data_IF_560258423060
#
_entry.id   IF_560258423060
#
_cell.length_a   1.000
_cell.length_b   1.000
_cell.length_c   1.000
_cell.angle_alpha   90.00
_cell.angle_beta   90.00
_cell.angle_gamma   90.00
#
_symmetry.space_group_name_H-M   'P 1'
#
loop_
_entity.id
_entity.type
_entity.pdbx_description
1 polymer ?
#
# COMPACT_ATOMS: atom_id res chain seq x y z
N UNK A 1 19.13 4.98 33.47
CA UNK A 1 19.76 4.62 31.58
C UNK A 1 19.08 3.92 31.33
N UNK A 2 17.95 4.57 30.45
CA UNK A 2 16.56 4.02 29.54
C UNK A 2 17.52 3.02 28.36
N UNK A 3 17.30 1.49 28.16
CA UNK A 3 17.33 1.12 27.02
C UNK A 3 16.77 0.99 26.19
N UNK A 4 16.94 1.28 25.11
CA UNK A 4 15.76 1.48 23.72
C UNK A 4 15.79 0.28 23.42
N UNK A 5 14.24 -0.40 23.23
CA UNK A 5 14.18 -1.22 22.75
C UNK A 5 13.90 -1.18 21.13
N UNK A 6 15.25 -2.17 20.28
CA UNK A 6 14.98 -1.88 19.07
C UNK A 6 15.22 -2.79 18.33
N UNK A 7 14.88 -3.35 17.47
CA UNK A 7 15.30 -3.99 16.41
C UNK A 7 16.53 -4.15 15.72
N UNK A 8 17.84 -5.18 15.95
CA UNK A 8 19.10 -5.09 15.34
C UNK A 8 19.15 -6.79 14.28
N UNK A 9 20.28 -6.26 13.30
CA UNK A 9 20.35 -7.74 12.70
C UNK A 9 21.72 -8.18 13.22
N UNK A 10 22.30 -7.44 14.13
CA UNK A 10 23.54 -7.83 15.08
C UNK A 10 23.18 -9.13 16.03
N UNK A 11 23.29 -10.23 15.76
CA UNK A 11 22.91 -11.32 16.36
C UNK A 11 23.78 -11.43 18.25
N UNK A 12 23.17 -10.70 19.32
CA UNK A 12 23.81 -11.32 20.63
C UNK A 12 23.10 -12.25 21.46
N UNK A 13 22.02 -12.98 20.84
CA UNK A 13 21.09 -13.64 21.70
C UNK A 13 20.59 -14.99 21.00
N UNK A 14 21.61 -15.66 19.92
CA UNK A 14 21.65 -16.27 19.26
C UNK A 14 20.22 -16.74 18.55
N UNK A 15 19.30 -15.48 18.08
CA UNK A 15 18.06 -15.96 16.93
C UNK A 15 18.88 -16.21 15.70
N UNK A 16 19.83 -15.91 15.21
CA UNK A 16 20.33 -15.93 13.41
C UNK A 16 20.34 -17.32 13.56
N UNK A 17 20.32 -18.31 13.73
CA UNK A 17 19.57 -19.79 13.69
C UNK A 17 18.00 -19.85 12.88
N UNK A 18 17.73 -19.20 13.43
CA UNK A 18 15.99 -18.60 12.93
C UNK A 18 16.25 -18.23 11.26
N UNK A 19 16.93 -16.86 11.36
CA UNK A 19 16.98 -15.89 10.04
C UNK A 19 17.42 -16.69 9.26
N UNK A 20 18.60 -17.87 9.50
CA UNK A 20 18.96 -18.95 8.87
C UNK A 20 18.15 -19.92 7.85
N UNK A 21 17.12 -20.22 8.58
CA UNK A 21 16.86 -21.17 8.30
C UNK A 21 15.71 -20.43 7.43
N UNK A 22 14.96 -19.05 7.65
CA UNK A 22 13.68 -18.71 6.15
C UNK A 22 14.92 -18.47 5.45
N UNK A 23 16.31 -17.94 5.45
CA UNK A 23 16.89 -17.32 4.17
C UNK A 23 17.36 -18.38 3.79
N UNK A 24 17.54 -20.02 3.65
CA UNK A 24 18.17 -21.37 3.76
C UNK A 24 16.82 -21.50 2.65
N UNK A 25 15.14 -21.54 3.25
CA UNK A 25 14.03 -22.01 2.61
C UNK A 25 14.09 -20.76 1.77
N UNK A 26 13.71 -19.54 1.82
CA UNK A 26 14.07 -18.68 0.48
C UNK A 26 14.76 -18.88 -0.56
N UNK A 27 16.02 -19.56 -0.57
CA UNK A 27 17.32 -19.58 -1.35
C UNK A 27 16.53 -20.70 -2.01
N UNK A 28 16.28 -22.07 -1.70
CA UNK A 28 15.85 -23.37 -1.99
C UNK A 28 14.41 -23.20 -2.92
N UNK A 29 13.57 -22.37 -2.48
CA UNK A 29 12.34 -22.08 -3.22
C UNK A 29 12.62 -21.20 -4.59
N UNK A 30 13.62 -21.48 -5.63
CA UNK A 30 13.66 -20.15 -6.37
C UNK A 30 12.26 -19.84 -7.28
N UNK A 31 11.68 -20.91 -7.87
CA UNK A 31 10.51 -20.81 -8.75
C UNK A 31 8.95 -21.37 -7.86
N UNK A 32 9.19 -21.01 -6.89
CA UNK A 32 7.64 -20.93 -5.96
C UNK A 32 7.61 -19.50 -5.22
N UNK A 33 5.95 -19.04 -5.17
CA UNK A 33 6.23 -18.21 -3.99
C UNK A 33 5.59 -18.69 -2.95
N UNK A 34 6.85 -18.33 -2.13
CA UNK A 34 6.47 -18.69 -0.54
C UNK A 34 6.10 -17.49 0.59
N UNK A 35 5.04 -17.85 1.30
CA UNK A 35 4.91 -16.65 2.59
C UNK A 35 5.06 -17.46 3.59
N UNK A 36 5.88 -16.67 4.04
CA UNK A 36 6.79 -17.49 5.34
C UNK A 36 5.94 -16.55 6.87
N UNK A 37 5.51 -17.34 7.99
CA UNK A 37 5.60 -16.56 9.22
C UNK A 37 5.60 -16.35 10.19
N UNK A 38 6.33 -15.53 11.02
CA UNK A 38 7.16 -15.31 11.75
C UNK A 38 6.21 -15.18 12.87
N UNK A 39 6.01 -16.45 13.66
CA UNK A 39 4.88 -16.10 15.32
C UNK A 39 6.15 -16.54 16.62
N UNK A 40 5.89 -15.26 17.38
CA UNK A 40 6.37 -15.76 18.55
C UNK A 40 5.68 -14.60 19.70
N UNK A 41 5.82 -14.44 20.77
CA UNK A 41 5.16 -13.62 22.13
C UNK A 41 6.02 -12.16 21.77
N UNK A 42 5.11 -11.20 22.50
CA UNK A 42 6.14 -9.90 22.61
C UNK A 42 7.29 -9.91 23.41
N UNK A 43 8.63 -9.67 22.57
CA UNK A 43 9.85 -9.23 23.21
C UNK A 43 10.52 -10.44 22.60
N UNK A 44 9.91 -11.30 21.69
CA UNK A 44 10.62 -13.04 21.37
C UNK A 44 11.39 -12.44 20.19
N UNK A 45 11.76 -11.16 19.90
CA UNK A 45 13.00 -10.41 18.64
C UNK A 45 12.47 -11.17 17.44
N UNK A 46 11.16 -11.20 17.34
CA UNK A 46 10.39 -11.56 15.59
C UNK A 46 10.93 -10.63 14.93
N UNK A 47 11.13 -8.68 15.08
CA UNK A 47 11.60 -7.96 14.41
C UNK A 47 12.78 -8.04 14.00
N UNK A 48 14.05 -8.17 15.07
CA UNK A 48 15.41 -9.10 14.94
C UNK A 48 15.44 -10.32 13.83
N UNK A 49 14.65 -11.17 13.78
CA UNK A 49 15.00 -12.45 12.52
C UNK A 49 14.38 -11.77 11.39
N UNK A 50 13.82 -10.71 11.32
CA UNK A 50 13.33 -10.13 10.04
C UNK A 50 14.39 -9.34 9.83
N UNK A 51 14.91 -8.61 10.21
CA UNK A 51 16.09 -8.04 10.21
C UNK A 51 17.54 -8.12 9.74
N UNK A 52 17.71 -9.69 10.49
CA UNK A 52 18.80 -10.56 10.23
C UNK A 52 18.34 -10.80 8.21
N UNK A 53 16.86 -11.44 8.11
CA UNK A 53 16.84 -12.24 7.17
C UNK A 53 16.99 -10.84 6.30
N UNK A 54 16.66 -10.03 5.93
CA UNK A 54 16.91 -8.79 5.34
C UNK A 54 18.42 -8.35 5.34
N UNK A 55 19.15 -8.26 6.25
CA UNK A 55 20.88 -8.33 6.35
C UNK A 55 21.24 -9.42 5.42
N UNK A 56 20.74 -10.35 5.36
CA UNK A 56 21.51 -11.33 4.53
C UNK A 56 21.12 -11.48 3.00
N UNK A 57 20.56 -10.31 2.32
CA UNK A 57 20.52 -10.57 1.13
C UNK A 57 20.92 -9.30 0.74
N UNK A 58 21.56 -8.35 1.84
CA UNK A 58 21.92 -6.96 1.37
C UNK A 58 23.41 -7.27 0.43
N UNK A 59 23.47 -6.48 -0.95
CA UNK A 59 24.37 -6.93 -1.55
C UNK A 59 24.14 -7.78 -2.83
N UNK A 60 23.12 -8.35 -2.85
CA UNK A 60 22.26 -9.14 -4.12
C UNK A 60 21.65 -8.50 -5.04
N UNK A 61 22.34 -8.08 -5.78
CA UNK A 61 22.13 -7.44 -7.13
C UNK A 61 20.57 -7.61 -7.85
N UNK A 62 20.45 -9.06 -7.81
CA UNK A 62 19.46 -9.99 -8.39
C UNK A 62 18.48 -9.92 -6.79
N UNK A 63 18.38 -9.68 -5.51
CA UNK A 63 17.17 -9.69 -4.86
C UNK A 63 16.97 -8.76 -4.35
N UNK A 64 15.73 -8.10 -4.35
CA UNK A 64 15.05 -7.02 -4.19
C UNK A 64 14.44 -7.53 -2.30
N UNK A 65 15.09 -6.47 -1.09
CA UNK A 65 14.45 -6.85 0.02
C UNK A 65 13.86 -5.48 0.29
N UNK A 66 11.79 -5.74 0.49
CA UNK A 66 11.58 -4.56 0.43
C UNK A 66 10.44 -4.71 1.93
N UNK A 67 11.22 -4.12 3.03
CA UNK A 67 10.89 -3.24 3.98
C UNK A 67 9.56 -2.53 4.41
N UNK A 68 8.38 -3.68 4.88
CA UNK A 68 7.06 -2.72 5.14
C UNK A 68 7.10 -2.52 7.09
N UNK A 69 7.18 -1.69 7.73
CA UNK A 69 6.44 -1.54 8.68
C UNK A 69 4.73 -0.92 9.02
N UNK A 70 3.96 -2.42 9.44
CA UNK A 70 2.36 -1.96 9.80
C UNK A 70 2.28 -0.61 10.75
N UNK A 71 3.11 -0.50 11.86
CA UNK A 71 2.84 0.42 13.03
C UNK A 71 3.30 1.86 12.21
N UNK A 72 3.93 2.19 11.32
CA UNK A 72 4.38 3.39 10.59
C UNK A 72 3.24 3.80 9.55
N UNK A 73 1.67 2.90 9.30
CA UNK A 73 0.89 3.11 8.91
C UNK A 73 -0.10 2.82 9.07
N UNK A 74 -0.12 3.06 10.57
CA UNK A 74 -1.73 2.77 11.20
C UNK A 74 -2.24 3.50 11.67
N UNK A 75 -3.51 3.56 10.98
CA UNK A 75 -4.86 4.83 11.03
C UNK A 75 -4.34 5.28 9.66
N UNK A 76 -3.68 4.91 8.49
CA UNK A 76 -4.26 4.99 7.33
C UNK A 76 -5.07 4.06 6.57
N UNK A 77 -6.10 4.80 5.58
CA UNK A 77 -7.12 3.80 5.15
C UNK A 77 -6.76 3.10 4.21
N UNK A 78 -5.65 3.45 3.44
CA UNK A 78 -5.01 2.75 2.18
C UNK A 78 -3.94 2.09 2.49
N UNK A 79 -3.50 1.44 3.54
CA UNK A 79 -2.24 0.62 3.72
C UNK A 79 -1.91 -0.25 2.14
N UNK A 80 -2.57 -0.98 1.84
CA UNK A 80 -2.54 -1.68 0.50
C UNK A 80 -1.83 -1.09 -0.48
N UNK A 81 -2.15 -0.13 -0.98
CA UNK A 81 -2.18 0.92 -1.52
C UNK A 81 -0.36 1.63 -1.55
N UNK A 82 -0.16 1.71 -0.23
CA UNK A 82 1.04 2.59 0.04
C UNK A 82 2.04 1.44 -0.12
N UNK A 83 1.66 0.07 0.34
CA UNK A 83 2.44 -0.86 -0.13
C UNK A 83 3.51 -1.37 -1.32
N UNK A 84 1.92 -0.94 -2.72
CA UNK A 84 2.06 -1.15 -3.51
C UNK A 84 3.05 -0.15 -4.11
N UNK A 85 2.48 1.39 -3.71
CA UNK A 85 4.03 2.30 -4.23
C UNK A 85 5.02 2.34 -3.81
N UNK A 86 5.27 2.11 -2.67
CA UNK A 86 7.09 1.82 -2.00
C UNK A 86 7.53 0.61 -2.86
N UNK A 87 6.54 -0.30 -3.30
CA UNK A 87 7.39 -1.17 -4.04
C UNK A 87 7.59 -0.90 -5.36
N UNK A 88 6.70 -0.01 -6.00
CA UNK A 88 7.67 0.18 -7.10
C UNK A 88 8.20 1.24 -7.26
N UNK A 89 8.55 2.25 -6.41
CA UNK A 89 9.46 3.20 -5.95
C UNK A 89 10.56 2.61 -5.47
N UNK A 90 10.77 1.77 -4.88
CA UNK A 90 12.18 0.72 -4.56
C UNK A 90 12.42 0.10 -5.49
N UNK A 91 11.77 -0.50 -6.49
CA UNK A 91 12.06 -1.56 -8.07
C UNK A 91 12.73 -0.27 -8.55
N UNK A 92 12.22 1.33 -8.77
CA UNK A 92 12.91 2.66 -9.30
C UNK A 92 13.99 2.59 -8.86
N UNK A 93 14.21 2.64 -7.49
CA UNK A 93 15.64 2.72 -7.01
C UNK A 93 16.40 1.99 -6.70
N UNK A 94 16.28 0.64 -7.29
CA UNK A 94 16.68 -0.45 -7.40
C UNK A 94 17.75 -0.58 -8.95
N UNK A 95 16.57 0.53 -9.79
CA UNK A 95 17.27 -0.01 -11.35
C UNK A 95 17.08 1.71 -11.45
N UNK A 96 18.20 2.58 -11.05
CA UNK A 96 17.94 3.74 -11.48
C UNK A 96 18.17 4.62 -12.55
N UNK A 97 19.16 3.71 -13.53
CA UNK A 97 19.37 3.24 -15.11
C UNK A 97 18.24 3.21 -15.78
N UNK A 98 17.44 2.26 -15.73
CA UNK A 98 16.52 1.51 -16.45
C UNK A 98 15.54 2.17 -16.76
N UNK A 99 15.69 2.60 -17.87
CA UNK A 99 14.34 3.65 -18.74
C UNK A 99 13.30 2.23 -18.72
N UNK A 100 13.81 0.82 -19.07
CA UNK A 100 11.91 0.34 -18.90
C UNK A 100 11.41 -0.15 -17.91
N UNK A 101 12.53 -0.23 -16.76
CA UNK A 101 11.50 0.24 -15.05
C UNK A 101 10.83 1.20 -14.82
N UNK A 102 11.40 2.30 -15.24
CA UNK A 102 11.01 3.83 -15.21
C UNK A 102 9.65 4.17 -15.75
N UNK A 103 9.55 3.35 -17.17
CA UNK A 103 8.26 3.72 -17.61
C UNK A 103 7.22 2.73 -17.71
N UNK A 104 7.49 1.32 -17.22
CA UNK A 104 6.46 0.27 -16.30
C UNK A 104 5.90 0.88 -14.89
N UNK A 105 7.02 1.42 -14.03
CA UNK A 105 6.48 2.49 -12.50
C UNK A 105 5.76 3.08 -13.16
N UNK A 106 6.10 3.97 -13.97
CA UNK A 106 5.12 5.29 -14.21
C UNK A 106 3.56 4.88 -15.05
N UNK A 107 3.39 3.85 -15.86
CA UNK A 107 2.49 2.94 -16.24
C UNK A 107 1.37 2.44 -15.00
N UNK A 108 2.30 1.87 -14.32
CA UNK A 108 1.53 0.74 -13.18
C UNK A 108 1.24 2.13 -11.61
N UNK A 109 1.84 3.19 -11.85
CA UNK A 109 1.37 4.40 -10.84
C UNK A 109 0.31 5.14 -11.39
N UNK A 110 0.32 5.54 -12.84
CA UNK A 110 -0.97 5.82 -13.01
C UNK A 110 -2.64 5.16 -12.75
N UNK A 111 -1.72 3.90 -13.18
CA UNK A 111 -3.20 2.48 -12.97
C UNK A 111 -3.39 2.75 -11.16
N UNK A 112 -2.61 2.40 -10.76
CA UNK A 112 -2.77 3.18 -8.75
C UNK A 112 -3.55 4.10 -8.98
N UNK A 113 -3.28 5.61 -9.33
CA UNK A 113 -3.80 6.73 -8.92
C UNK A 113 -5.61 6.80 -9.40
N UNK A 114 -5.64 5.96 -10.70
CA UNK A 114 -6.94 5.42 -11.38
C UNK A 114 -7.60 5.46 -10.40
N UNK A 115 -7.53 3.91 -9.64
CA UNK A 115 -8.37 3.00 -8.72
C UNK A 115 -8.22 3.57 -7.45
N UNK A 116 -7.36 4.39 -7.07
CA UNK A 116 -7.69 5.61 -5.75
C UNK A 116 -8.80 6.65 -6.48
N UNK A 117 -8.27 7.20 -7.32
CA UNK A 117 -10.33 8.11 -7.47
C UNK A 117 -11.22 7.42 -7.86
N UNK A 118 -11.11 6.00 -8.64
CA UNK A 118 -12.57 5.45 -8.89
C UNK A 118 -13.32 4.86 -7.57
N UNK A 119 -12.02 4.87 -6.23
CA UNK A 119 -12.69 3.80 -5.35
C UNK A 119 -13.43 4.80 -4.35
N UNK A 120 -12.86 6.36 -4.47
CA UNK A 120 -13.54 7.81 -3.05
C UNK A 120 -14.81 7.80 -4.21
N UNK A 121 -14.79 7.98 -5.76
CA UNK A 121 -15.87 8.39 -6.52
C UNK A 121 -16.98 7.23 -6.58
N UNK A 122 -16.77 5.87 -6.29
CA UNK A 122 -17.77 4.76 -6.35
C UNK A 122 -18.49 5.17 -4.88
N UNK A 123 -17.67 5.19 -3.67
CA UNK A 123 -17.96 5.60 -2.58
C UNK A 123 -19.22 6.72 -2.14
N UNK A 124 -18.48 7.82 -3.25
CA UNK A 124 -19.75 9.08 -3.14
C UNK A 124 -20.90 8.38 -4.19
N UNK A 125 -20.89 7.99 -4.53
CA UNK A 125 -22.08 7.81 -5.75
C UNK A 125 -22.97 6.77 -4.90
N UNK A 126 -22.80 5.68 -4.07
CA UNK A 126 -23.31 4.81 -3.32
C UNK A 126 -24.13 5.30 -2.21
N UNK A 127 -22.95 6.55 -1.88
CA UNK A 127 -23.92 7.81 -0.59
C UNK A 127 -25.43 7.93 -1.38
N UNK A 128 -24.80 8.73 -2.33
CA UNK A 128 -25.94 9.30 -3.14
C UNK A 128 -27.14 8.59 -3.45
N UNK A 129 -27.04 7.24 -3.63
CA UNK A 129 -28.16 6.46 -4.24
C UNK A 129 -28.52 5.99 -2.97
N UNK A 130 -27.65 5.37 -1.77
CA UNK A 130 -28.46 4.59 -0.63
C UNK A 130 -28.77 5.80 0.55
N UNK A 131 -28.12 6.59 0.70
CA UNK A 131 -28.27 7.21 1.72
C UNK A 131 -27.55 7.14 3.13
N UNK A 132 -26.82 6.04 2.67
CA UNK A 132 -25.38 5.56 3.78
C UNK A 132 -24.37 6.09 3.15
N UNK A 133 -23.74 6.95 4.30
CA UNK A 133 -22.31 7.19 4.05
C UNK A 133 -21.09 6.12 4.31
N UNK A 134 -20.43 5.66 3.19
CA UNK A 134 -19.36 5.29 3.67
C UNK A 134 -18.05 5.60 4.82
N UNK A 135 -17.75 5.07 5.19
CA UNK A 135 -16.80 5.00 6.43
C UNK A 135 -15.97 6.35 6.03
N UNK A 136 -14.72 6.06 5.07
CA UNK A 136 -14.26 7.19 4.12
C UNK A 136 -15.08 8.26 4.05
N UNK A 137 -15.61 8.61 3.95
CA UNK A 137 -16.85 9.62 3.78
C UNK A 137 -17.56 10.17 4.56
N UNK A 138 -17.71 9.67 5.91
CA UNK A 138 -17.84 9.76 7.33
C UNK A 138 -16.48 10.94 7.46
N UNK A 139 -15.40 10.52 7.48
CA UNK A 139 -14.38 11.54 7.57
C UNK A 139 -14.43 12.46 6.92
N UNK A 140 -14.20 12.41 5.76
CA UNK A 140 -13.89 13.60 4.82
C UNK A 140 -14.88 14.49 5.04
N UNK A 141 -16.70 14.04 4.99
CA UNK A 141 -17.85 15.15 5.70
C UNK A 141 -17.09 15.74 7.00
N UNK A 142 -16.72 15.00 7.77
CA UNK A 142 -15.90 15.84 9.17
C UNK A 142 -15.35 16.52 8.97
N UNK A 143 -14.54 16.43 8.05
CA UNK A 143 -13.15 17.87 7.52
C UNK A 143 -13.57 18.58 6.77
N UNK A 144 -14.69 18.40 5.90
CA UNK A 144 -15.16 19.61 5.49
C UNK A 144 -16.25 20.38 6.00
N UNK A 145 -17.27 19.55 7.15
CA UNK A 145 -17.89 20.66 7.76
C UNK A 145 -16.99 21.67 8.78
N UNK A 146 -15.62 20.76 9.66
CA UNK A 146 -15.01 21.49 10.15
C UNK A 146 -14.13 22.62 9.66
N UNK A 147 -13.98 22.47 8.13
CA UNK A 147 -13.46 23.77 7.19
C UNK A 147 -14.67 24.75 6.89
N UNK A 148 -15.89 24.48 7.04
CA UNK A 148 -16.63 25.09 6.94
C UNK A 148 -16.70 25.77 7.90
N UNK A 149 -17.13 25.56 9.38
CA UNK A 149 -16.99 26.29 10.91
C UNK A 149 -15.16 26.67 10.72
N UNK A 150 -14.61 26.53 10.20
CA UNK A 150 -13.59 27.92 10.22
C UNK A 150 -13.62 28.96 9.12
N UNK A 151 -14.41 28.76 8.00
CA UNK A 151 -14.87 29.90 7.67
C UNK A 151 -15.86 30.73 7.73
N UNK A 152 -16.24 31.98 8.17
CA UNK A 152 -16.61 32.45 8.27
C UNK A 152 -17.01 33.56 7.26
N UNK A 153 -18.27 33.07 6.71
CA UNK A 153 -19.28 33.99 5.91
C UNK A 153 -20.11 33.33 5.04
N UNK A 154 -21.43 34.09 5.39
CA UNK A 154 -22.60 33.46 4.92
C UNK A 154 -23.15 33.82 3.58
N UNK A 155 -22.92 32.91 2.79
CA UNK A 155 -24.30 32.87 2.11
C UNK A 155 -24.14 31.50 0.60
N UNK A 156 -24.75 30.34 1.11
CA UNK A 156 -25.21 28.84 0.36
C UNK A 156 -25.77 29.94 -1.02
N UNK A 157 -25.30 30.54 -2.44
CA UNK A 157 -26.39 30.39 -3.09
C UNK A 157 -27.25 29.47 -3.98
N UNK A 158 -28.29 29.71 -4.36
CA UNK A 158 -28.98 28.59 -5.33
C UNK A 158 -28.21 28.33 -6.66
N UNK A 159 -27.52 29.39 -7.11
CA UNK A 159 -26.45 28.81 -8.40
C UNK A 159 -25.26 27.57 -7.84
N UNK A 160 -25.16 28.09 -6.48
CA UNK A 160 -24.03 27.31 -6.00
C UNK A 160 -24.67 25.96 -5.79
N UNK A 161 -26.22 25.86 -5.06
CA UNK A 161 -26.56 24.08 -5.27
C UNK A 161 -26.78 24.00 -6.47
N UNK A 162 -27.26 24.66 -7.42
CA UNK A 162 -27.67 24.06 -8.92
C UNK A 162 -26.34 23.73 -9.69
N UNK A 163 -25.16 24.38 -9.31
CA UNK A 163 -23.98 23.87 -9.99
C UNK A 163 -23.47 22.48 -9.12
N UNK A 164 -23.86 22.72 -7.70
CA UNK A 164 -23.54 21.37 -7.17
C UNK A 164 -23.85 19.90 -7.59
N UNK A 165 -25.30 20.16 -7.97
CA UNK A 165 -26.42 19.26 -8.28
C UNK A 165 -26.02 18.77 -9.84
N UNK A 166 -25.47 19.62 -10.72
CA UNK A 166 -24.95 18.98 -11.99
C UNK A 166 -23.72 18.33 -11.98
N UNK A 167 -23.06 18.87 -11.20
CA UNK A 167 -21.67 18.23 -11.13
C UNK A 167 -22.23 16.81 -10.44
N UNK A 168 -23.06 16.68 -9.23
CA UNK A 168 -22.94 15.29 -8.32
C UNK A 168 -23.66 14.37 -9.72
N UNK A 169 -24.75 14.55 -11.06
CA UNK A 169 -24.91 14.00 -11.91
C UNK A 169 -23.66 13.63 -12.80
N UNK A 170 -22.95 14.68 -13.33
CA UNK A 170 -21.71 13.72 -13.81
C UNK A 170 -20.68 13.11 -13.18
N UNK A 171 -20.75 13.57 -12.31
CA UNK A 171 -20.07 12.62 -11.11
C UNK A 171 -20.47 11.44 -10.75
N UNK A 172 -21.53 11.02 -10.64
CA UNK A 172 -22.49 10.11 -10.64
C UNK A 172 -22.46 9.07 -11.96
N UNK A 173 -22.87 9.79 -13.15
CA UNK A 173 -22.45 8.98 -14.30
C UNK A 173 -20.82 8.59 -14.81
N UNK A 174 -19.89 9.14 -14.65
CA UNK A 174 -18.59 8.88 -14.88
C UNK A 174 -18.35 7.79 -13.91
N UNK A 175 -18.72 7.87 -12.16
CA UNK A 175 -18.46 6.71 -11.37
C UNK A 175 -19.00 5.73 -11.53
N UNK A 176 -20.35 5.58 -12.31
CA UNK A 176 -20.59 4.09 -12.77
C UNK A 176 -19.95 4.08 -14.26
N UNK A 177 -19.76 4.60 -15.04
CA UNK A 177 -19.43 3.87 -16.14
C UNK A 177 -17.73 3.59 -16.30
N UNK A 178 -16.73 4.24 -14.67
CA UNK A 178 -15.49 3.95 -14.20
C UNK A 178 -15.41 2.32 -13.24
N UNK A 179 -16.70 2.54 -12.38
CA UNK A 179 -17.19 1.02 -12.34
C UNK A 179 -17.28 -0.31 -13.02
N UNK A 180 -17.87 -0.02 -14.32
CA UNK A 180 -18.25 -1.10 -15.49
C UNK A 180 -16.69 -1.56 -16.00
N UNK A 181 -15.55 -0.85 -15.52
CA UNK A 181 -14.89 -0.77 -16.56
C UNK A 181 -13.16 -1.46 -15.17
N UNK A 182 -14.19 -1.47 -13.81
CA UNK A 182 -13.55 -1.74 -12.92
C UNK A 182 -12.39 -3.35 -13.35
N UNK A 183 -12.69 -4.59 -13.90
CA UNK A 183 -12.60 -5.72 -14.20
C UNK A 183 -11.36 -5.42 -14.96
N UNK A 184 -11.75 -4.96 -15.94
CA UNK A 184 -10.48 -4.07 -16.92
C UNK A 184 -9.52 -3.77 -16.56
N UNK A 185 -9.20 -2.71 -15.65
CA UNK A 185 -8.40 -2.30 -14.98
C UNK A 185 -7.56 -3.08 -13.73
N UNK A 186 -8.79 -3.76 -13.31
CA UNK A 186 -7.70 -4.96 -12.32
C UNK A 186 -6.75 -6.03 -13.03
N UNK A 187 -7.40 -6.20 -14.64
CA UNK A 187 -6.60 -6.99 -15.32
C UNK A 187 -5.23 -6.27 -15.85
N UNK A 188 -5.30 -4.95 -16.38
CA UNK A 188 -4.34 -4.09 -16.68
C UNK A 188 -3.40 -4.02 -15.59
N UNK A 189 -3.82 -3.61 -14.43
CA UNK A 189 -2.90 -3.67 -13.95
C UNK A 189 -2.08 -4.57 -13.28
N UNK A 190 -2.81 -5.85 -13.14
CA UNK A 190 -1.63 -7.07 -13.29
C UNK A 190 -0.42 -7.04 -14.09
N UNK A 191 -1.25 -7.36 -15.69
CA UNK A 191 0.08 -6.98 -16.47
C UNK A 191 0.74 -6.16 -16.61
N UNK A 192 0.78 -4.84 -15.80
CA UNK A 192 1.44 -3.83 -15.80
C UNK A 192 2.50 -3.71 -14.54
N UNK A 193 1.86 -4.85 -13.64
CA UNK A 193 2.54 -5.15 -12.44
C UNK A 193 3.83 -6.17 -12.89
N UNK A 194 3.16 -7.14 -13.74
CA UNK A 194 3.86 -8.43 -14.30
C UNK A 194 5.09 -7.30 -14.88
N UNK A 195 5.06 -6.58 -15.72
CA UNK A 195 6.04 -5.95 -16.93
C UNK A 195 6.95 -4.99 -16.20
N UNK A 196 6.09 -4.70 -14.57
CA UNK A 196 7.61 -4.03 -13.94
C UNK A 196 8.62 -4.71 -13.86
N UNK A 197 8.24 -6.65 -12.75
CA UNK A 197 8.44 -7.20 -12.17
C UNK A 197 9.87 -7.66 -13.47
N UNK A 198 9.53 -8.16 -14.66
CA UNK A 198 10.12 -8.97 -15.62
C UNK A 198 11.11 -7.66 -16.14
N UNK A 199 10.62 -5.92 -16.09
CA UNK A 199 11.83 -5.05 -16.41
C UNK A 199 12.67 -5.08 -15.67
N UNK A 200 12.49 -5.24 -13.94
CA UNK A 200 13.78 -5.08 -12.94
C UNK A 200 14.57 -6.43 -13.18
N UNK A 201 14.18 -7.33 -13.94
CA UNK A 201 15.63 -8.69 -13.64
C UNK A 201 16.01 -8.86 -12.62
N UNK A 202 15.00 -9.25 -11.32
CA UNK A 202 15.60 -9.33 -10.39
C UNK A 202 15.18 -11.34 -10.50
N UNK A 203 16.06 -11.63 -9.53
CA UNK A 203 15.59 -13.11 -9.57
C UNK A 203 14.81 -13.42 -8.28
N UNK A 204 14.47 -12.31 -7.16
CA UNK A 204 13.74 -12.68 -6.26
C UNK A 204 13.52 -11.43 -6.06
N UNK A 205 12.22 -11.19 -5.33
CA UNK A 205 11.44 -10.22 -4.56
C UNK A 205 11.34 -10.18 -3.28
N UNK A 206 11.58 -10.17 -2.08
CA UNK A 206 11.57 -10.66 -0.93
C UNK A 206 10.84 -9.30 -0.07
N UNK A 207 9.53 -9.52 0.31
CA UNK A 207 8.79 -8.61 0.94
C UNK A 207 9.00 -9.12 2.34
N UNK A 208 9.70 -8.10 3.19
CA UNK A 208 9.40 -8.34 4.30
C UNK A 208 8.34 -7.24 5.32
N UNK A 209 7.53 -7.83 5.65
CA UNK A 209 6.41 -7.23 6.92
C UNK A 209 6.42 -7.62 8.54
N UNK A 210 6.78 -6.70 8.97
CA UNK A 210 6.86 -6.29 10.11
C UNK A 210 5.30 -5.70 10.89
N UNK A 211 5.19 -5.86 12.47
CA UNK A 211 3.73 -5.29 12.65
C UNK A 211 2.96 -5.10 12.21
N UNK A 212 2.46 -6.90 11.22
CA UNK A 212 1.05 -6.89 10.22
C UNK A 212 0.13 -7.07 11.21
N UNK A 213 -0.21 -7.42 12.22
CA UNK A 213 -1.19 -7.31 12.73
C UNK A 213 -2.10 -6.00 13.21
N UNK A 214 -0.97 -4.38 12.72
CA UNK A 214 -1.25 -3.41 13.07
C UNK A 214 -2.09 -2.77 11.72
N UNK A 215 -2.16 -3.56 10.67
CA UNK A 215 -2.73 -3.46 8.91
C UNK A 215 -4.03 -4.28 9.02
N UNK A 216 -4.48 -4.96 10.47
CA UNK A 216 -5.72 -5.51 10.46
C UNK A 216 -6.86 -4.39 9.97
N UNK A 217 -7.94 -4.93 9.27
CA UNK A 217 -9.17 -4.07 9.01
C UNK A 217 -9.73 -4.03 10.56
N UNK A 218 -10.39 -2.83 10.58
CA UNK A 218 -10.99 -2.66 11.99
C UNK A 218 -11.99 -4.13 11.94
N UNK A 219 -12.22 -5.28 13.37
CA UNK A 219 -12.92 -5.93 13.58
C UNK A 219 -14.36 -5.02 13.95
N UNK A 220 -15.28 -5.44 12.95
CA UNK A 220 -16.73 -4.94 13.27
C UNK A 220 -16.95 -4.68 14.44
#
# INVERSE_FOLDING_TARGET
MFLNDQETSTDLLYYETIARTVVRFIRETPSAPVTIGVHGDWGAGKSSVLKMTEAAFQGEERVLCLWFNGWTFEGFEDAKTVVIETLIDELRRARPTSAKVAEAAKKLLKRVDWLKVARKSAGFAFTAITGVPSFDQLRDVADIVTAFVKRPQDQISVDDLKSMAGHAQDYLKAATEDAERLPEHIHAFRSEFEELIDAAELDRLVVIVDDLDRCLPKTA
#
